data_IF_644085248164
#
_entry.id   IF_644085248164
#
_cell.length_a   1.000
_cell.length_b   1.000
_cell.length_c   1.000
_cell.angle_alpha   90.00
_cell.angle_beta   90.00
_cell.angle_gamma   90.00
#
_symmetry.space_group_name_H-M   'P 1'
#
loop_
_entity.id
_entity.type
_entity.pdbx_description
1 polymer ?
#
# COMPACT_ATOMS: atom_id res chain seq x y z
N UNK A 1 2.76 64.70 -4.73
CA UNK A 1 3.90 63.97 -3.56
C UNK A 1 3.97 62.75 -2.81
N UNK A 2 3.82 61.36 -3.70
CA UNK A 2 3.42 60.27 -3.18
C UNK A 2 5.48 59.82 -2.84
N UNK A 3 5.09 58.71 -1.62
CA UNK A 3 6.46 58.31 -2.03
C UNK A 3 6.67 57.27 -2.45
N UNK A 4 7.60 56.86 -3.58
CA UNK A 4 7.92 55.20 -4.04
C UNK A 4 8.21 54.23 -2.99
N UNK A 5 7.69 53.33 -3.24
CA UNK A 5 7.97 51.85 -2.55
C UNK A 5 8.96 51.09 -3.70
N UNK A 6 10.24 50.97 -2.42
CA UNK A 6 11.47 50.57 -3.03
C UNK A 6 11.53 48.93 -2.72
N UNK A 7 11.40 47.63 -3.65
CA UNK A 7 11.60 46.69 -3.60
C UNK A 7 12.55 46.24 -3.24
N UNK A 8 13.48 45.43 -2.64
CA UNK A 8 14.87 45.04 -2.15
C UNK A 8 14.66 43.84 -2.72
N UNK A 9 15.30 43.42 -4.47
CA UNK A 9 16.62 42.49 -3.62
C UNK A 9 15.95 40.86 -4.08
N UNK A 10 16.35 40.59 -5.39
CA UNK A 10 16.89 39.25 -6.33
C UNK A 10 17.26 38.56 -5.34
N UNK A 11 16.50 37.41 -5.13
CA UNK A 11 17.32 36.10 -4.40
C UNK A 11 18.65 35.61 -5.49
N UNK A 12 19.65 35.94 -4.75
CA UNK A 12 21.00 34.92 -5.32
C UNK A 12 21.07 33.91 -5.09
N UNK A 13 20.80 32.67 -5.45
CA UNK A 13 20.72 31.07 -5.01
C UNK A 13 22.33 31.23 -5.39
N UNK A 14 23.17 31.03 -4.22
CA UNK A 14 24.52 30.75 -4.17
C UNK A 14 24.48 29.44 -3.92
N UNK A 15 24.67 29.03 -5.51
CA UNK A 15 25.30 27.09 -5.78
C UNK A 15 26.56 27.04 -5.35
N UNK A 16 26.38 26.77 -4.28
CA UNK A 16 28.09 25.69 -3.71
C UNK A 16 27.74 24.34 -5.09
N UNK A 17 28.67 24.72 -6.03
CA UNK A 17 29.18 23.87 -6.67
C UNK A 17 30.20 22.48 -5.84
N UNK A 18 29.36 21.92 -5.41
CA UNK A 18 30.19 20.20 -4.73
C UNK A 18 31.05 20.03 -5.94
N UNK A 19 32.28 19.77 -6.00
CA UNK A 19 33.13 19.14 -7.19
C UNK A 19 32.84 18.01 -6.87
N UNK A 20 32.02 17.50 -7.77
CA UNK A 20 31.88 16.84 -8.55
C UNK A 20 33.73 16.42 -9.11
N UNK A 21 34.79 15.67 -8.50
CA UNK A 21 35.93 14.89 -8.71
C UNK A 21 35.46 13.90 -9.05
N UNK A 22 35.81 13.77 -10.66
CA UNK A 22 35.25 12.83 -11.84
C UNK A 22 35.89 11.20 -10.89
N UNK A 23 35.21 10.65 -10.75
CA UNK A 23 35.41 9.08 -9.82
C UNK A 23 36.86 8.45 -11.12
N UNK A 24 37.90 8.29 -10.67
CA UNK A 24 39.07 7.64 -11.50
C UNK A 24 38.49 6.26 -11.45
N UNK A 25 38.33 5.21 -12.96
CA UNK A 25 37.59 4.02 -12.61
C UNK A 25 38.29 3.24 -11.91
N UNK A 26 37.52 2.67 -10.98
CA UNK A 26 38.66 1.97 -9.77
C UNK A 26 38.60 0.09 -10.39
N UNK A 27 39.87 -0.50 -10.03
CA UNK A 27 39.66 -2.02 -10.73
C UNK A 27 39.33 -2.76 -9.59
N UNK A 28 39.25 -2.18 -8.82
CA UNK A 28 38.72 -2.97 -7.89
C UNK A 28 36.89 -3.52 -7.65
N UNK A 29 36.56 -4.90 -8.08
CA UNK A 29 35.42 -5.24 -8.59
C UNK A 29 34.88 -5.67 -7.09
N UNK A 30 35.26 -5.00 -6.07
CA UNK A 30 34.26 -5.07 -4.88
C UNK A 30 34.25 -3.60 -4.47
N UNK A 31 34.55 -2.30 -5.41
CA UNK A 31 33.92 -1.18 -5.55
C UNK A 31 33.69 -0.74 -6.44
N UNK A 32 32.46 -0.32 -6.10
CA UNK A 32 31.57 0.84 -7.25
C UNK A 32 31.68 2.50 -6.95
N UNK A 33 32.31 2.94 -7.53
CA UNK A 33 32.41 4.30 -7.32
C UNK A 33 32.12 5.12 -8.47
N UNK A 34 30.75 6.22 -7.74
CA UNK A 34 30.52 7.48 -8.87
C UNK A 34 30.62 8.94 -8.17
N UNK A 35 30.48 9.79 -9.14
CA UNK A 35 30.36 11.42 -8.29
C UNK A 35 29.34 11.51 -7.40
N UNK A 36 30.42 11.19 -6.01
CA UNK A 36 28.93 11.55 -4.54
C UNK A 36 28.55 9.77 -4.50
N UNK A 37 29.09 9.14 -4.48
CA UNK A 37 28.83 8.00 -3.99
C UNK A 37 29.88 7.20 -4.69
N UNK A 38 30.04 5.78 -3.25
CA UNK A 38 30.95 4.64 -3.19
C UNK A 38 30.26 3.68 -2.23
N UNK A 39 30.20 2.36 -2.88
CA UNK A 39 29.95 1.62 -2.70
C UNK A 39 30.68 0.68 -2.59
N UNK A 40 31.14 0.12 -1.00
CA UNK A 40 31.75 -1.32 -0.87
C UNK A 40 31.35 -2.65 -0.53
N UNK A 41 31.23 -3.58 -1.15
CA UNK A 41 30.63 -5.49 -1.63
C UNK A 41 31.16 -5.99 0.17
N UNK A 42 32.09 -5.56 0.11
CA UNK A 42 33.09 -6.30 1.36
C UNK A 42 32.74 -5.70 3.13
N UNK A 43 32.69 -4.60 2.69
CA UNK A 43 31.85 -3.57 4.02
C UNK A 43 30.30 -3.89 4.14
N UNK A 44 29.67 -4.04 2.72
CA UNK A 44 28.30 -3.81 2.72
C UNK A 44 27.90 -2.45 2.69
N UNK A 45 28.36 -1.71 2.69
CA UNK A 45 28.27 -0.01 2.97
C UNK A 45 27.98 0.63 1.37
N UNK A 46 27.07 1.42 1.59
CA UNK A 46 27.11 2.72 0.05
C UNK A 46 26.99 3.83 1.15
N UNK A 47 27.69 4.91 0.71
CA UNK A 47 28.13 6.32 1.31
C UNK A 47 27.79 7.45 0.05
N UNK A 48 26.78 8.34 0.76
CA UNK A 48 26.19 9.45 -0.68
C UNK A 48 26.44 10.29 0.18
N UNK A 49 26.92 11.09 -0.75
CA UNK A 49 27.29 12.68 -0.05
C UNK A 49 25.73 13.25 -0.52
N UNK A 50 25.66 14.18 0.26
CA UNK A 50 24.57 14.45 0.24
C UNK A 50 24.63 16.99 1.67
N UNK A 51 23.33 17.26 1.37
CA UNK A 51 23.67 18.58 1.67
C UNK A 51 22.24 18.53 2.53
N UNK A 52 22.20 19.10 3.81
CA UNK A 52 21.15 19.13 4.79
C UNK A 52 20.09 20.55 4.27
N UNK A 53 19.24 20.56 3.75
CA UNK A 53 18.33 21.44 3.48
C UNK A 53 17.73 22.73 4.57
N UNK A 54 18.12 22.20 5.92
CA UNK A 54 17.97 23.59 7.01
C UNK A 54 16.25 23.37 7.55
N UNK A 55 15.66 21.82 7.20
CA UNK A 55 14.40 21.88 7.74
C UNK A 55 14.13 22.60 9.05
N UNK A 56 13.26 23.13 9.40
CA UNK A 56 13.01 24.01 10.75
C UNK A 56 12.39 22.87 11.68
N UNK A 57 12.56 23.28 13.21
CA UNK A 57 11.46 22.83 13.95
C UNK A 57 10.42 22.61 14.04
N UNK A 58 9.62 21.20 14.16
CA UNK A 58 8.91 20.58 13.84
C UNK A 58 8.23 20.76 12.42
N UNK A 59 8.78 21.58 11.50
CA UNK A 59 8.19 21.37 10.38
C UNK A 59 7.72 19.76 10.07
N UNK A 60 6.83 19.66 9.29
CA UNK A 60 6.35 18.46 8.52
C UNK A 60 7.64 17.83 7.79
N UNK A 61 7.97 16.44 7.59
CA UNK A 61 9.13 16.11 7.11
C UNK A 61 8.63 14.46 6.63
N UNK A 62 8.60 15.10 4.92
CA UNK A 62 8.16 13.86 3.90
C UNK A 62 8.65 12.88 3.88
N UNK A 63 10.24 13.50 3.47
CA UNK A 63 11.11 12.51 2.57
C UNK A 63 12.72 13.13 4.16
N UNK A 64 13.57 12.13 3.68
CA UNK A 64 14.65 12.09 4.58
C UNK A 64 15.79 12.30 3.58
N UNK A 65 15.74 11.98 2.21
CA UNK A 65 16.99 11.50 1.21
C UNK A 65 15.72 12.41 -0.31
N UNK A 66 16.38 13.52 -0.96
CA UNK A 66 15.41 13.12 -2.35
C UNK A 66 16.86 13.76 -3.09
N UNK A 67 16.47 13.55 -4.44
CA UNK A 67 17.40 14.36 -5.28
C UNK A 67 17.68 15.91 -5.58
N UNK A 68 18.61 16.43 -5.72
CA UNK A 68 18.70 18.02 -5.95
C UNK A 68 17.75 18.33 -6.99
N UNK A 69 17.24 17.60 -8.25
CA UNK A 69 16.11 18.47 -9.05
C UNK A 69 14.19 17.97 -8.65
N UNK A 70 14.32 17.39 -7.37
CA UNK A 70 12.97 17.22 -6.73
C UNK A 70 11.96 18.62 -6.79
N UNK A 71 12.82 19.42 -5.86
CA UNK A 71 12.21 20.69 -5.68
C UNK A 71 10.98 20.36 -4.17
N UNK A 72 11.70 19.07 -3.69
CA UNK A 72 10.76 19.41 -2.32
C UNK A 72 11.86 19.42 -1.21
N UNK A 73 12.57 20.28 -1.55
CA UNK A 73 13.91 20.69 -0.53
C UNK A 73 13.08 21.40 0.93
N UNK A 74 12.24 22.11 1.23
CA UNK A 74 11.50 22.30 1.95
C UNK A 74 10.75 21.32 2.67
N UNK A 75 10.72 19.85 2.63
CA UNK A 75 9.78 19.41 3.44
C UNK A 75 10.86 17.87 3.60
N UNK A 76 12.08 18.30 2.79
CA UNK A 76 13.02 17.02 3.23
C UNK A 76 14.23 17.39 4.04
N UNK A 77 14.59 16.49 4.80
CA UNK A 77 15.84 16.40 5.65
C UNK A 77 16.94 17.01 4.82
N UNK A 78 17.76 15.86 3.62
CA UNK A 78 18.88 16.39 2.94
C UNK A 78 18.02 16.32 1.51
N UNK A 79 18.95 16.41 0.95
CA UNK A 79 18.97 16.78 -1.08
C UNK A 79 20.47 16.21 -1.60
N UNK A 80 20.50 15.48 -2.42
CA UNK A 80 21.66 14.56 -3.00
C UNK A 80 22.05 15.17 -4.56
N UNK A 81 22.86 15.54 -5.06
CA UNK A 81 23.74 15.13 -6.26
C UNK A 81 23.24 13.91 -6.88
N UNK A 82 23.34 13.09 -6.58
CA UNK A 82 23.07 11.38 -6.58
C UNK A 82 22.40 10.97 -7.53
N UNK A 83 21.65 10.34 -8.09
CA UNK A 83 20.43 9.60 -9.20
C UNK A 83 19.60 8.49 -8.16
N UNK A 84 18.70 8.86 -8.22
CA UNK A 84 18.27 7.99 -7.44
C UNK A 84 18.60 6.01 -7.80
N UNK A 85 18.29 5.85 -9.17
CA UNK A 85 18.83 4.83 -9.41
C UNK A 85 20.31 4.30 -9.40
N UNK A 86 21.26 5.26 -8.85
CA UNK A 86 22.37 5.05 -8.72
C UNK A 86 22.49 4.47 -7.50
N UNK A 87 21.81 5.26 -6.67
CA UNK A 87 21.38 4.39 -5.47
C UNK A 87 20.66 3.00 -5.45
N UNK A 88 20.08 2.76 -5.83
CA UNK A 88 19.04 1.80 -6.32
C UNK A 88 20.50 0.19 -6.79
N UNK A 89 20.98 0.73 -7.60
CA UNK A 89 22.13 -0.05 -8.13
C UNK A 89 23.29 -0.12 -6.89
N UNK A 90 23.86 1.31 -6.52
CA UNK A 90 25.06 0.34 -5.06
C UNK A 90 24.24 -0.45 -4.17
N UNK A 91 22.83 -0.24 -3.69
CA UNK A 91 22.60 -0.96 -2.98
C UNK A 91 22.20 -2.38 -3.03
N UNK A 92 22.01 -2.84 -4.11
CA UNK A 92 21.76 -3.91 -4.87
C UNK A 92 23.66 -4.91 -4.93
N UNK A 93 24.16 -4.01 -5.92
CA UNK A 93 26.08 -4.22 -5.34
C UNK A 93 26.46 -4.74 -4.30
N UNK A 94 26.12 -3.95 -2.79
CA UNK A 94 26.26 -4.81 -2.15
C UNK A 94 25.44 -5.63 -1.60
N UNK A 95 24.64 -6.42 -2.34
CA UNK A 95 23.78 -7.62 -2.36
C UNK A 95 22.51 -7.89 -1.32
N UNK A 96 21.85 -6.27 -1.29
CA UNK A 96 20.67 -6.03 -1.39
C UNK A 96 19.87 -6.51 -2.03
N UNK A 97 18.66 -7.37 -2.18
CA UNK A 97 18.20 -7.56 -3.19
C UNK A 97 16.95 -6.46 -2.80
N UNK A 98 16.58 -5.90 -4.49
CA UNK A 98 15.31 -5.22 -4.43
C UNK A 98 14.01 -5.87 -3.71
N UNK A 99 13.09 -5.26 -3.66
CA UNK A 99 12.07 -5.08 -3.12
C UNK A 99 10.65 -4.78 -4.16
N UNK A 100 9.75 -4.85 -3.82
CA UNK A 100 8.70 -4.52 -4.47
C UNK A 100 7.68 -2.64 -3.77
N UNK A 101 7.49 -1.59 -4.04
CA UNK A 101 7.42 -0.63 -3.84
C UNK A 101 5.86 -1.00 -3.52
N UNK A 102 4.73 -0.20 -2.88
CA UNK A 102 3.47 -0.23 -2.48
C UNK A 102 2.73 -0.15 -3.77
N UNK A 103 1.97 -0.76 -4.27
CA UNK A 103 0.57 -0.40 -5.33
C UNK A 103 -0.61 -0.48 -4.99
N UNK A 104 -1.15 0.37 -4.58
CA UNK A 104 -2.45 0.74 -3.95
C UNK A 104 -3.84 0.39 -5.13
N UNK A 105 -3.12 0.09 -6.45
CA UNK A 105 -4.40 -0.18 -7.19
C UNK A 105 -4.42 -1.80 -7.71
N UNK A 106 -3.26 -2.36 -7.51
CA UNK A 106 -3.06 -3.60 -7.10
C UNK A 106 -3.06 -4.29 -5.63
N UNK A 107 -3.68 -3.57 -4.84
CA UNK A 107 -3.87 -4.35 -3.84
C UNK A 107 -2.38 -4.52 -2.47
N UNK A 108 -1.55 -4.05 -2.97
CA UNK A 108 -0.34 -4.19 -2.60
C UNK A 108 -0.24 -2.78 -1.38
N UNK A 109 -0.52 -3.14 0.37
CA UNK A 109 -0.81 -1.82 0.95
C UNK A 109 0.95 -2.12 2.07
N UNK A 110 1.55 -2.83 1.74
CA UNK A 110 2.67 -3.04 2.37
C UNK A 110 3.93 -2.90 1.28
N UNK A 111 5.28 -1.65 1.72
CA UNK A 111 6.19 -2.32 1.16
C UNK A 111 7.30 -3.12 1.25
N UNK A 112 7.52 -4.01 0.73
CA UNK A 112 8.47 -5.17 0.60
C UNK A 112 9.67 -5.06 0.34
N UNK A 113 10.74 -5.42 0.65
CA UNK A 113 12.08 -5.42 0.90
C UNK A 113 12.75 -5.68 2.30
N UNK A 114 14.14 -6.19 1.98
CA UNK A 114 14.84 -5.94 2.63
C UNK A 114 15.37 -4.55 4.04
N UNK A 115 15.82 -4.46 4.85
CA UNK A 115 15.89 -3.59 5.74
C UNK A 115 16.97 -3.02 5.73
N UNK A 116 17.46 -1.65 5.42
CA UNK A 116 18.27 -0.57 4.84
C UNK A 116 18.56 0.27 6.29
N UNK A 117 20.02 0.08 7.09
CA UNK A 117 19.67 1.13 7.88
C UNK A 117 20.54 2.23 7.44
N UNK A 118 19.42 3.78 7.54
CA UNK A 118 20.34 4.79 7.26
C UNK A 118 21.05 6.10 8.05
N UNK A 119 22.37 6.48 7.77
CA UNK A 119 22.89 7.12 8.84
C UNK A 119 23.40 8.40 8.81
N UNK A 120 22.82 9.24 8.87
CA UNK A 120 23.37 10.97 8.34
C UNK A 120 24.81 11.35 9.54
N UNK A 121 25.49 11.45 8.65
CA UNK A 121 26.76 11.75 9.30
C UNK A 121 27.39 13.49 9.10
N UNK A 122 27.67 13.88 10.01
CA UNK A 122 28.19 15.58 9.66
C UNK A 122 29.68 15.89 10.02
N UNK A 123 30.27 16.09 8.98
CA UNK A 123 32.36 15.87 9.64
C UNK A 123 32.44 14.63 10.15
N UNK A 124 33.30 14.69 11.60
CA UNK A 124 33.81 13.71 11.97
C UNK A 124 33.00 13.63 13.28
N UNK A 125 32.00 14.10 13.36
CA UNK A 125 30.96 13.51 14.65
C UNK A 125 30.06 12.33 14.42
N UNK A 126 29.60 11.26 15.74
CA UNK A 126 29.15 10.48 15.83
C UNK A 126 27.43 10.41 14.39
N UNK A 127 27.53 9.41 13.92
CA UNK A 127 26.45 9.51 13.12
C UNK A 127 25.00 9.53 13.98
N UNK A 128 23.82 10.19 12.98
CA UNK A 128 22.32 10.21 13.77
C UNK A 128 21.44 9.13 12.83
N UNK A 129 20.62 8.05 13.41
CA UNK A 129 19.86 6.49 12.37
C UNK A 129 18.78 8.32 12.31
N UNK A 130 18.58 7.59 10.58
CA UNK A 130 17.39 8.53 10.16
C UNK A 130 16.12 8.56 10.98
N UNK A 131 16.04 7.50 12.04
CA UNK A 131 14.66 7.68 12.38
C UNK A 131 14.69 8.31 13.92
N UNK A 132 15.84 8.57 14.22
CA UNK A 132 16.24 9.93 15.15
C UNK A 132 15.78 11.10 14.43
N UNK A 133 15.98 11.56 13.69
CA UNK A 133 15.44 12.54 13.30
C UNK A 133 14.30 13.31 12.79
N UNK A 134 13.28 12.34 13.11
CA UNK A 134 11.71 12.46 13.04
C UNK A 134 11.05 12.18 14.37
N UNK A 135 10.19 13.04 14.73
CA UNK A 135 9.69 13.01 16.32
C UNK A 135 7.94 12.60 15.82
N UNK A 136 7.66 11.87 16.58
CA UNK A 136 6.23 11.76 16.83
C UNK A 136 5.64 12.61 17.24
N UNK A 137 4.58 13.02 16.89
CA UNK A 137 3.63 14.16 17.90
C UNK A 137 2.72 13.46 18.68
N UNK A 138 2.16 12.04 18.38
CA UNK A 138 1.49 11.81 19.30
C UNK A 138 2.46 10.81 20.40
N UNK A 139 3.39 10.27 20.37
CA UNK A 139 4.18 9.62 21.49
C UNK A 139 5.18 10.35 21.85
N UNK A 140 5.53 11.59 21.16
CA UNK A 140 6.17 12.55 21.75
C UNK A 140 8.20 11.53 22.15
N UNK A 141 7.71 10.95 21.12
CA UNK A 141 9.49 10.14 20.93
C UNK A 141 10.09 9.87 19.47
N UNK A 142 10.41 9.94 19.06
CA UNK A 142 11.54 9.36 17.66
C UNK A 142 10.85 8.50 17.09
N UNK A 143 11.09 7.94 16.02
CA UNK A 143 10.71 7.13 15.36
C UNK A 143 11.38 5.69 15.46
N UNK A 144 10.65 4.39 16.01
CA UNK A 144 11.61 2.81 16.26
C UNK A 144 12.32 2.92 15.38
N UNK A 145 13.85 2.52 15.96
CA UNK A 145 15.16 2.06 14.90
C UNK A 145 14.73 0.98 14.27
N UNK A 146 14.40 0.67 12.89
CA UNK A 146 13.87 -0.39 11.91
C UNK A 146 14.28 -0.70 10.73
N UNK A 147 15.39 0.16 10.61
CA UNK A 147 15.45 1.00 9.21
C UNK A 147 14.36 0.81 7.62
N UNK A 148 14.68 1.19 6.61
CA UNK A 148 13.74 1.68 5.78
C UNK A 148 13.83 0.71 4.99
N UNK A 149 13.02 -0.06 4.80
CA UNK A 149 12.50 -1.15 3.26
C UNK A 149 13.26 -0.29 2.20
N UNK A 150 13.85 -1.38 1.10
CA UNK A 150 14.48 -1.27 0.20
C UNK A 150 13.40 -2.05 -0.55
N UNK A 151 12.52 -1.12 -1.35
CA UNK A 151 11.44 -1.65 -2.29
C UNK A 151 11.80 -1.04 -3.45
N UNK A 152 13.35 -0.45 -3.96
CA UNK A 152 13.57 0.42 -5.05
C UNK A 152 11.54 1.15 -5.91
N UNK A 153 11.85 1.95 -6.95
CA UNK A 153 10.82 2.71 -7.33
C UNK A 153 9.94 2.06 -8.75
N UNK A 154 8.52 1.94 -8.68
CA UNK A 154 7.97 1.86 -9.94
C UNK A 154 8.87 2.22 -11.02
N UNK A 155 8.58 1.72 -11.83
CA UNK A 155 8.94 1.94 -13.35
C UNK A 155 7.68 2.65 -14.27
N UNK A 156 7.61 3.81 -15.07
CA UNK A 156 6.77 4.64 -15.99
C UNK A 156 6.00 3.54 -16.74
N UNK A 157 4.77 3.29 -16.78
CA UNK A 157 3.94 2.79 -17.34
C UNK A 157 4.21 3.20 -19.29
N UNK A 158 4.64 2.06 -20.50
CA UNK A 158 4.86 2.73 -21.29
C UNK A 158 3.33 3.63 -22.33
N UNK A 159 3.66 4.72 -22.52
CA UNK A 159 1.99 5.02 -23.25
C UNK A 159 2.79 5.16 -24.77
N UNK A 160 1.85 5.45 -25.74
CA UNK A 160 2.13 6.04 -27.20
C UNK A 160 3.05 7.37 -26.69
N UNK A 161 2.96 8.32 -25.98
CA UNK A 161 3.30 9.59 -25.73
C UNK A 161 5.31 8.88 -24.94
N UNK A 162 5.02 8.30 -24.84
CA UNK A 162 6.23 7.87 -23.39
C UNK A 162 6.52 6.28 -24.06
N UNK A 163 7.87 6.01 -25.18
CA UNK A 163 7.70 4.84 -25.90
C UNK A 163 8.61 3.75 -24.86
N UNK A 164 9.56 4.26 -23.69
CA UNK A 164 10.17 3.57 -22.71
C UNK A 164 9.78 3.76 -21.92
N UNK A 165 10.36 2.43 -20.62
CA UNK A 165 10.02 2.56 -19.15
C UNK A 165 11.15 3.08 -18.29
N UNK A 166 10.58 4.07 -17.59
CA UNK A 166 11.68 5.22 -16.87
C UNK A 166 11.46 4.47 -15.80
N UNK A 167 12.56 4.80 -14.67
CA UNK A 167 12.34 4.52 -13.53
C UNK A 167 11.77 5.72 -12.99
N UNK A 168 10.73 5.67 -12.39
CA UNK A 168 10.33 6.81 -11.68
C UNK A 168 10.76 7.69 -10.68
N UNK A 169 11.46 6.78 -9.75
CA UNK A 169 12.43 8.06 -9.12
C UNK A 169 13.29 9.00 -9.74
N UNK A 170 13.54 8.35 -11.37
CA UNK A 170 14.80 9.66 -11.58
C UNK A 170 14.09 10.43 -12.36
N UNK A 171 12.59 10.10 -13.15
CA UNK A 171 11.92 11.07 -13.90
C UNK A 171 10.53 11.83 -13.31
N UNK A 172 9.99 11.29 -12.51
CA UNK A 172 8.92 11.96 -11.69
C UNK A 172 9.05 12.58 -9.89
N UNK A 173 8.79 13.48 -9.94
CA UNK A 173 8.33 14.32 -8.94
C UNK A 173 7.67 13.61 -8.01
N UNK A 174 7.83 13.23 -6.52
CA UNK A 174 9.30 13.71 -6.01
C UNK A 174 10.46 13.55 -6.16
N UNK A 175 11.20 12.64 -6.82
CA UNK A 175 12.82 12.24 -7.26
C UNK A 175 13.20 11.49 -5.87
N UNK A 176 12.28 11.01 -4.83
CA UNK A 176 12.46 10.61 -3.39
C UNK A 176 13.40 9.59 -3.78
N UNK A 177 14.44 9.37 -2.79
CA UNK A 177 15.21 8.32 -2.35
C UNK A 177 14.98 7.17 -0.97
N UNK A 178 14.61 8.39 0.00
CA UNK A 178 13.57 7.76 1.08
C UNK A 178 12.94 8.66 1.28
N UNK A 179 11.92 8.05 1.61
CA UNK A 179 10.30 8.45 2.49
C UNK A 179 9.70 8.33 3.23
N UNK A 180 9.66 9.13 4.29
CA UNK A 180 8.91 9.09 5.33
C UNK A 180 6.91 8.56 5.32
N UNK A 181 6.35 8.29 4.26
CA UNK A 181 5.40 7.72 3.99
C UNK A 181 5.75 6.75 2.71
N UNK A 182 4.81 5.88 2.71
CA UNK A 182 4.56 4.85 1.49
C UNK A 182 4.63 6.17 0.06
N UNK A 183 5.48 6.27 -0.29
CA UNK A 183 5.54 6.60 -1.78
C UNK A 183 6.34 5.56 -2.83
N UNK A 184 4.98 5.02 -4.18
CA UNK A 184 5.21 4.48 -4.72
C UNK A 184 6.30 4.46 -5.73
N UNK A 185 6.98 6.07 -5.75
CA UNK A 185 8.16 6.07 -6.81
C UNK A 185 9.48 6.36 -5.70
N UNK A 186 9.49 6.05 -4.28
CA UNK A 186 10.41 6.31 -3.57
C UNK A 186 11.70 4.77 -4.04
N UNK A 187 12.94 4.83 -3.54
CA UNK A 187 14.09 4.62 -3.49
C UNK A 187 13.47 3.52 -2.14
N UNK A 188 13.82 3.58 -1.13
CA UNK A 188 13.77 3.50 0.39
C UNK A 188 12.55 3.41 0.80
N UNK A 189 11.68 3.00 1.48
CA UNK A 189 10.03 2.99 1.83
C UNK A 189 10.28 3.20 3.44
N UNK A 190 9.01 3.69 4.33
CA UNK A 190 8.87 2.85 5.50
C UNK A 190 8.66 2.16 6.11
N UNK A 191 8.48 1.17 7.06
CA UNK A 191 8.07 -0.24 7.40
C UNK A 191 6.67 -0.93 7.50
N UNK A 192 5.95 0.77 7.79
CA UNK A 192 4.37 0.39 8.34
C UNK A 192 3.60 1.10 6.92
N UNK A 193 2.45 0.61 7.13
CA UNK A 193 1.53 1.64 6.25
C UNK A 193 1.40 2.97 6.83
N UNK A 194 1.90 3.79 5.67
CA UNK A 194 2.01 5.31 6.25
C UNK A 194 1.33 6.32 4.83
N UNK A 195 0.50 6.10 5.36
CA UNK A 195 -0.43 7.02 4.30
C UNK A 195 -0.22 8.54 4.14
N UNK A 196 0.38 9.71 3.09
CA UNK A 196 0.99 10.49 3.02
C UNK A 196 0.57 11.74 4.31
N UNK A 197 -0.83 11.96 4.22
CA UNK A 197 -2.03 12.94 4.77
C UNK A 197 -1.91 12.15 6.47
N UNK A 198 -1.77 11.18 6.52
CA UNK A 198 -1.64 11.25 7.89
C UNK A 198 -0.28 11.00 8.71
N UNK A 199 0.75 11.23 7.83
CA UNK A 199 2.32 11.41 8.64
C UNK A 199 2.42 12.92 8.45
N UNK A 200 1.66 13.92 7.72
CA UNK A 200 1.85 15.15 7.39
C UNK A 200 1.67 15.38 9.21
N UNK A 201 0.42 15.65 9.44
CA UNK A 201 -0.48 15.57 10.71
C UNK A 201 0.54 15.19 11.79
N UNK A 202 1.37 13.81 11.93
CA UNK A 202 1.78 13.44 12.87
C UNK A 202 3.17 13.46 13.11
N UNK A 203 4.09 13.55 12.62
CA UNK A 203 5.65 13.31 12.20
C UNK A 203 5.86 14.33 11.95
N UNK A 204 7.22 14.89 12.57
CA UNK A 204 7.94 16.21 12.18
C UNK A 204 9.54 16.22 12.07
N UNK A 205 10.12 17.12 12.29
CA UNK A 205 11.67 17.52 12.75
C UNK A 205 11.90 17.12 13.83
N UNK A 206 12.88 16.07 14.35
CA UNK A 206 13.13 16.01 15.89
C UNK A 206 13.84 17.32 15.96
N UNK A 207 13.51 18.31 17.07
CA UNK A 207 13.99 19.45 17.50
C UNK A 207 15.64 19.36 17.85
N UNK A 208 15.75 18.05 19.06
CA UNK A 208 17.21 17.61 18.81
C UNK A 208 18.12 17.29 17.97
N UNK A 209 17.68 16.74 16.91
CA UNK A 209 18.47 16.88 15.71
C UNK A 209 18.60 17.31 14.20
N UNK A 210 18.80 18.86 14.61
CA UNK A 210 18.37 19.19 13.17
C UNK A 210 20.03 20.09 12.53
N UNK A 211 20.01 20.00 11.38
CA UNK A 211 21.05 20.21 10.84
C UNK A 211 21.18 21.59 9.76
N UNK A 212 22.18 22.71 10.32
CA UNK A 212 21.89 24.08 10.09
C UNK A 212 21.95 23.60 8.27
N UNK A 213 20.96 25.29 6.99
CA UNK A 213 20.94 24.75 5.80
C UNK A 213 22.10 24.78 5.29
N UNK A 214 22.50 24.29 4.19
CA UNK A 214 23.78 23.79 3.71
C UNK A 214 24.74 22.99 4.53
N UNK A 215 24.23 22.67 5.29
CA UNK A 215 25.89 21.76 6.09
C UNK A 215 26.45 20.58 4.77
N UNK A 216 27.26 20.20 4.75
CA UNK A 216 27.51 18.84 3.56
C UNK A 216 27.33 18.21 5.11
N UNK A 217 26.69 16.83 4.21
CA UNK A 217 26.50 15.93 5.55
C UNK A 217 26.98 14.25 3.97
N UNK A 218 27.47 13.25 4.92
CA UNK A 218 27.35 11.72 3.95
C UNK A 218 26.25 11.27 4.78
N UNK A 219 25.59 10.46 4.13
CA UNK A 219 25.06 9.35 4.28
C UNK A 219 25.39 7.82 4.05
N UNK A 220 25.18 7.19 5.09
CA UNK A 220 25.50 5.62 5.18
C UNK A 220 24.34 4.87 5.05
N UNK A 221 24.41 4.31 3.88
CA UNK A 221 23.14 3.45 3.62
C UNK A 221 23.72 1.49 4.25
N UNK A 222 23.52 0.77 4.84
CA UNK A 222 23.98 -0.27 5.21
C UNK A 222 22.93 -1.95 5.45
N UNK A 223 22.89 -2.46 5.12
CA UNK A 223 22.04 -4.02 5.98
C UNK A 223 21.88 -3.78 7.13
N UNK A 224 20.30 -4.11 7.45
CA UNK A 224 20.22 -3.90 8.55
C UNK A 224 20.66 -5.16 9.76
N UNK A 225 20.91 -6.30 8.68
CA UNK A 225 20.94 -7.52 9.42
C UNK A 225 22.53 -8.01 9.01
N UNK A 226 23.39 -8.06 9.55
CA UNK A 226 24.74 -8.67 9.49
C UNK A 226 24.52 -10.25 9.28
N UNK A 227 23.84 -10.88 10.01
CA UNK A 227 23.78 -12.49 9.87
C UNK A 227 23.49 -13.15 8.36
N UNK A 228 23.11 -12.76 7.45
CA UNK A 228 23.10 -13.13 5.94
C UNK A 228 21.57 -13.78 5.96
N UNK A 229 20.55 -13.25 7.42
CA UNK A 229 19.57 -14.15 7.41
C UNK A 229 18.68 -12.62 6.62
N UNK A 230 17.50 -13.37 5.70
CA UNK A 230 16.56 -12.33 5.28
C UNK A 230 15.37 -12.05 6.30
N UNK A 231 15.16 -10.92 5.87
CA UNK A 231 13.68 -10.39 6.66
C UNK A 231 12.29 -11.10 5.91
N UNK A 232 12.60 -10.76 4.68
CA UNK A 232 11.05 -10.99 3.79
C UNK A 232 10.60 -12.76 3.77
N UNK A 233 9.59 -13.40 4.01
CA UNK A 233 9.70 -14.92 3.77
C UNK A 233 8.06 -14.64 3.23
N UNK A 234 8.38 -14.96 1.98
CA UNK A 234 7.16 -15.34 0.76
C UNK A 234 6.66 -16.52 0.81
N UNK A 235 5.57 -16.29 2.19
CA UNK A 235 4.26 -17.56 1.68
C UNK A 235 3.43 -17.65 0.65
N UNK A 236 2.51 -18.45 0.63
CA UNK A 236 1.27 -18.98 0.64
C UNK A 236 0.21 -19.51 1.36
N UNK A 237 -0.65 -19.28 1.83
CA UNK A 237 -1.93 -19.20 3.23
C UNK A 237 -2.92 -20.19 1.91
N UNK A 238 -3.38 -21.36 2.47
CA UNK A 238 -4.76 -21.63 1.35
C UNK A 238 -5.48 -22.50 2.39
N UNK A 239 -6.44 -21.94 2.08
CA UNK A 239 -7.72 -22.05 3.02
C UNK A 239 -8.87 -23.14 2.38
N UNK A 240 -8.97 -24.21 2.48
CA UNK A 240 -9.80 -24.90 1.87
C UNK A 240 -11.14 -25.86 2.73
N UNK A 241 -12.32 -26.48 2.73
CA UNK A 241 -12.89 -27.23 3.63
C UNK A 241 -12.07 -28.50 4.04
N UNK A 242 -11.94 -28.55 5.39
CA UNK A 242 -11.76 -29.50 6.01
C UNK A 242 -12.38 -31.00 5.36
N UNK A 243 -11.76 -32.10 5.38
CA UNK A 243 -12.15 -33.07 5.18
C UNK A 243 -13.69 -33.85 5.69
N UNK A 244 -14.33 -33.84 5.23
CA UNK A 244 -15.89 -34.48 4.90
C UNK A 244 -17.06 -33.24 5.69
N UNK A 245 -16.52 -31.50 5.51
CA UNK A 245 -17.05 -30.19 6.05
C UNK A 245 -17.44 -30.53 4.65
N UNK A 246 -18.27 -29.25 5.16
CA UNK A 246 -19.08 -27.89 3.87
C UNK A 246 -18.81 -26.62 3.65
N UNK A 247 -17.44 -26.57 4.88
CA UNK A 247 -16.94 -25.29 4.74
C UNK A 247 -17.89 -24.24 5.52
N UNK A 248 -18.19 -24.22 5.86
CA UNK A 248 -19.94 -23.81 6.23
C UNK A 248 -19.36 -22.38 7.46
N UNK A 249 -18.40 -22.98 8.32
CA UNK A 249 -17.71 -22.30 9.59
C UNK A 249 -15.97 -22.42 9.33
N UNK A 250 -15.79 -20.95 10.40
CA UNK A 250 -14.36 -20.79 10.46
C UNK A 250 -13.69 -22.63 10.94
N UNK A 251 -14.24 -23.43 11.76
CA UNK A 251 -13.94 -24.26 12.25
C UNK A 251 -13.90 -25.76 11.04
N UNK A 252 -14.54 -25.48 9.77
CA UNK A 252 -14.75 -26.22 8.95
C UNK A 252 -13.42 -25.75 7.72
N UNK A 253 -12.67 -24.95 8.21
CA UNK A 253 -11.19 -24.83 7.40
C UNK A 253 -9.87 -25.83 7.71
N UNK A 254 -9.79 -26.06 6.66
CA UNK A 254 -8.19 -26.26 6.92
C UNK A 254 -7.24 -25.58 6.15
N UNK A 255 -6.02 -25.05 6.79
CA UNK A 255 -5.30 -24.27 6.41
C UNK A 255 -4.18 -24.74 6.38
N UNK A 256 -3.55 -23.93 5.26
CA UNK A 256 -1.84 -25.02 4.90
C UNK A 256 -1.15 -23.96 4.48
N UNK A 257 -0.07 -23.73 4.95
CA UNK A 257 1.04 -22.54 4.97
C UNK A 257 2.07 -23.50 3.91
N UNK A 258 2.39 -22.27 2.94
CA UNK A 258 3.49 -23.27 1.46
C UNK A 258 4.63 -21.58 1.67
N UNK A 259 5.95 -22.24 1.78
CA UNK A 259 7.08 -21.18 0.97
C UNK A 259 6.67 -21.15 -0.68
N UNK A 260 6.90 -20.18 -1.06
CA UNK A 260 6.79 -19.66 -2.75
C UNK A 260 7.55 -20.63 -3.26
N UNK A 261 8.55 -21.37 -2.41
CA UNK A 261 9.79 -22.48 -3.34
C UNK A 261 10.01 -23.30 -2.67
N UNK A 262 9.39 -24.21 -2.12
CA UNK A 262 9.01 -25.44 -1.39
C UNK A 262 7.99 -26.08 -1.48
N UNK A 263 8.05 -27.57 -1.39
CA UNK A 263 6.79 -28.74 -1.29
C UNK A 263 7.90 -29.52 0.02
N UNK A 264 7.78 -29.87 0.39
CA UNK A 264 6.12 -30.34 1.27
C UNK A 264 5.42 -28.81 2.24
N UNK A 265 4.63 -28.67 2.77
CA UNK A 265 3.85 -27.50 3.66
C UNK A 265 5.04 -27.10 5.26
N UNK A 266 4.95 -26.37 5.38
CA UNK A 266 5.65 -25.99 6.18
C UNK A 266 4.81 -25.96 7.23
N UNK A 267 3.57 -25.72 7.80
CA UNK A 267 2.32 -26.08 8.68
C UNK A 267 1.16 -26.36 7.73
N UNK A 268 0.36 -27.28 8.58
CA UNK A 268 -0.86 -27.70 7.63
C UNK A 268 -1.56 -28.51 9.12
N UNK A 269 -3.08 -27.39 8.76
CA UNK A 269 -4.25 -28.15 9.79
C UNK A 269 -4.91 -26.81 10.72
N UNK A 270 -4.94 -26.76 11.28
CA UNK A 270 -5.67 -25.98 12.21
C UNK A 270 -5.69 -24.09 12.31
N UNK A 271 -6.35 -23.15 12.28
CA UNK A 271 -6.18 -21.87 12.10
C UNK A 271 -5.06 -21.03 13.07
N UNK A 272 -5.32 -22.15 14.84
CA UNK A 272 -4.31 -22.11 15.44
C UNK A 272 -2.51 -22.05 15.61
N UNK A 273 -2.38 -23.35 14.52
CA UNK A 273 -1.34 -23.52 14.20
C UNK A 273 -0.77 -22.65 13.56
N UNK A 274 -1.12 -22.33 12.25
CA UNK A 274 -0.87 -20.94 11.57
C UNK A 274 -0.91 -19.90 11.86
N UNK A 275 -1.36 -19.41 12.73
CA UNK A 275 -1.12 -17.90 14.19
C UNK A 275 -0.19 -18.77 14.57
N UNK A 276 0.34 -19.75 15.10
CA UNK A 276 1.13 -20.00 16.27
C UNK A 276 2.61 -19.83 14.99
N UNK A 277 2.31 -20.58 13.61
CA UNK A 277 3.30 -20.33 12.83
C UNK A 277 3.91 -18.42 12.35
N UNK A 278 3.07 -17.80 12.19
CA UNK A 278 3.16 -16.26 11.83
C UNK A 278 4.05 -15.94 12.91
N UNK A 279 3.15 -16.15 14.35
CA UNK A 279 4.08 -15.38 15.30
C UNK A 279 5.40 -15.93 15.81
N UNK A 280 5.66 -17.15 15.02
CA UNK A 280 7.28 -17.80 15.41
C UNK A 280 7.89 -16.47 14.31
N UNK A 281 7.83 -16.37 13.21
CA UNK A 281 8.39 -15.98 12.04
C UNK A 281 8.67 -14.28 12.53
N UNK A 282 7.79 -14.23 13.13
CA UNK A 282 8.10 -12.01 13.32
C UNK A 282 8.62 -12.33 15.10
N UNK A 283 8.77 -13.24 15.40
CA UNK A 283 9.18 -13.42 17.04
C UNK A 283 10.96 -13.81 16.72
N UNK A 284 11.15 -14.35 15.64
CA UNK A 284 12.34 -14.39 14.58
C UNK A 284 12.93 -13.68 13.83
N UNK A 285 12.44 -12.41 13.82
CA UNK A 285 12.57 -11.57 13.59
C UNK A 285 12.50 -11.34 11.50
N UNK A 286 11.70 -12.33 11.18
CA UNK A 286 11.03 -12.08 9.68
C UNK A 286 10.00 -11.06 9.53
N UNK A 287 9.19 -10.80 8.20
CA UNK A 287 8.36 -10.31 7.85
C UNK A 287 7.48 -11.33 6.71
N UNK A 288 6.67 -11.89 7.45
CA UNK A 288 5.81 -13.00 6.53
C UNK A 288 5.11 -11.86 5.45
N UNK A 289 5.34 -12.13 4.03
CA UNK A 289 4.04 -12.03 3.09
C UNK A 289 3.59 -13.02 2.76
N UNK A 290 2.10 -12.69 2.35
CA UNK A 290 1.29 -13.98 2.40
C UNK A 290 -0.07 -13.81 1.35
N UNK A 291 0.31 -14.42 0.23
CA UNK A 291 -0.53 -14.91 -0.45
C UNK A 291 -1.78 -15.68 -0.11
N UNK A 292 -3.10 -15.48 -0.46
CA UNK A 292 -4.22 -15.85 0.59
C UNK A 292 -4.74 -16.44 -0.83
N UNK A 293 -5.49 -17.87 -0.71
CA UNK A 293 -5.64 -18.63 -1.53
C UNK A 293 -7.39 -19.25 -0.95
N UNK A 294 -7.96 -19.25 -1.59
CA UNK A 294 -9.45 -19.35 -1.05
C UNK A 294 -9.84 -20.58 -1.91
N UNK A 295 -10.32 -21.73 -1.31
CA UNK A 295 -10.68 -23.02 -2.23
C UNK A 295 -12.34 -22.37 -2.58
N UNK A 296 -12.57 -22.61 -4.24
CA UNK A 296 -14.12 -22.30 -4.50
C UNK A 296 -15.34 -23.24 -3.60
N UNK A 297 -14.90 -24.16 -3.19
CA UNK A 297 -15.77 -24.40 -2.30
C UNK A 297 -16.05 -24.17 -0.63
N UNK A 298 -15.87 -23.56 -0.56
CA UNK A 298 -15.69 -22.84 0.98
C UNK A 298 -16.85 -21.57 0.63
N UNK A 299 -17.65 -21.63 2.00
CA UNK A 299 -19.04 -20.63 2.17
C UNK A 299 -18.61 -19.38 2.15
N UNK A 300 -19.17 -18.36 1.90
CA UNK A 300 -18.65 -17.14 2.22
C UNK A 300 -19.34 -16.71 3.82
N UNK A 301 -20.01 -17.33 4.20
CA UNK A 301 -20.04 -17.33 6.17
C UNK A 301 -18.64 -17.70 6.75
N UNK A 302 -17.95 -18.47 5.85
CA UNK A 302 -16.50 -19.13 6.70
C UNK A 302 -15.60 -18.17 6.16
N UNK A 303 -15.77 -17.76 4.68
CA UNK A 303 -14.73 -16.63 4.27
C UNK A 303 -14.68 -15.31 5.05
N UNK A 304 -15.67 -14.84 5.22
CA UNK A 304 -15.81 -13.88 6.02
C UNK A 304 -15.23 -14.05 7.26
N UNK A 305 -15.36 -14.90 7.94
CA UNK A 305 -14.83 -14.93 9.19
C UNK A 305 -13.37 -14.98 9.08
N UNK A 306 -13.18 -16.05 8.56
CA UNK A 306 -11.42 -16.06 8.12
C UNK A 306 -10.85 -14.69 7.83
N UNK A 307 -11.67 -13.96 6.69
CA UNK A 307 -11.01 -12.25 6.41
C UNK A 307 -10.92 -11.66 7.64
N UNK A 308 -11.87 -11.76 8.90
CA UNK A 308 -11.63 -10.88 9.59
C UNK A 308 -10.58 -10.90 10.84
N UNK A 309 -10.14 -12.35 10.94
CA UNK A 309 -8.88 -12.67 11.79
C UNK A 309 -7.84 -12.30 11.01
N UNK A 310 -7.74 -13.08 9.62
CA UNK A 310 -6.61 -12.38 9.20
C UNK A 310 -6.35 -10.96 8.42
N UNK A 311 -7.14 -10.10 8.63
CA UNK A 311 -7.48 -8.86 8.84
C UNK A 311 -6.97 -7.95 10.21
N UNK A 312 -7.17 -8.75 11.66
CA UNK A 312 -6.69 -8.35 12.43
C UNK A 312 -4.98 -8.29 12.50
N UNK A 313 -4.70 -9.54 11.79
CA UNK A 313 -3.37 -9.76 11.97
C UNK A 313 -2.37 -9.07 10.99
N UNK A 314 -3.10 -8.53 10.00
CA UNK A 314 -2.78 -7.93 8.95
C UNK A 314 -1.52 -6.45 9.55
N UNK A 315 -0.59 -6.76 10.15
CA UNK A 315 -0.12 -5.88 10.98
C UNK A 315 1.24 -5.71 10.99
N UNK A 316 2.21 -4.86 11.60
CA UNK A 316 3.75 -4.73 11.17
C UNK A 316 4.18 -5.93 12.49
N UNK A 317 3.80 -6.31 13.49
CA UNK A 317 3.93 -7.12 13.60
C UNK A 317 3.44 -8.68 13.77
N UNK A 318 2.44 -8.51 12.59
CA UNK A 318 1.67 -10.02 12.59
C UNK A 318 2.06 -10.13 11.13
N UNK A 319 1.16 -10.18 9.75
CA UNK A 319 1.44 -11.00 8.40
C UNK A 319 1.48 -9.61 7.54
N UNK A 320 1.57 -9.27 6.29
CA UNK A 320 2.02 -8.66 5.37
C UNK A 320 0.58 -9.36 4.00
N UNK A 321 -0.14 -9.06 4.05
CA UNK A 321 -1.00 -9.84 3.14
C UNK A 321 -0.66 -9.16 1.88
N UNK A 322 -1.24 -9.69 0.96
CA UNK A 322 -0.11 -9.56 -0.95
C UNK A 322 -1.25 -9.53 -1.48
N UNK A 323 -0.90 -8.70 -2.58
CA UNK A 323 -2.15 -8.48 -3.57
C UNK A 323 -2.82 -10.49 -4.03
N UNK A 324 -4.23 -10.33 -4.25
CA UNK A 324 -4.62 -12.12 -4.54
C UNK A 324 -4.31 -11.93 -5.94
N UNK A 325 -4.72 -13.16 -5.76
CA UNK A 325 -4.17 -13.83 -7.50
C UNK A 325 -4.86 -13.46 -8.47
N UNK A 326 -4.81 -13.27 -10.11
CA UNK A 326 -5.63 -12.86 -10.88
C UNK A 326 -7.17 -13.85 -11.13
N UNK A 327 -7.95 -13.27 -10.93
CA UNK A 327 -9.45 -14.22 -10.50
C UNK A 327 -9.79 -13.76 -9.25
N UNK A 328 -9.10 -13.30 -7.92
CA UNK A 328 -9.78 -13.66 -6.97
C UNK A 328 -9.87 -11.95 -6.12
N UNK A 329 -10.38 -11.71 -5.43
CA UNK A 329 -10.84 -10.67 -4.67
C UNK A 329 -9.83 -10.75 -3.47
N UNK A 330 -9.44 -8.95 -3.15
CA UNK A 330 -8.36 -8.83 -1.53
C UNK A 330 -9.20 -9.14 -1.16
N UNK A 331 -8.81 -9.96 0.37
CA UNK A 331 -9.37 -10.07 1.41
C UNK A 331 -10.65 -9.50 2.00
N UNK A 332 -9.74 -7.77 1.95
CA UNK A 332 -10.72 -6.91 2.75
C UNK A 332 -11.87 -6.50 1.57
N UNK A 333 -12.09 -7.17 0.91
CA UNK A 333 -13.38 -7.17 0.23
C UNK A 333 -14.28 -7.51 0.96
N UNK A 334 -14.27 -8.52 1.75
CA UNK A 334 -15.49 -9.27 2.50
C UNK A 334 -15.18 -8.03 3.89
N UNK A 335 -14.72 -7.33 3.69
CA UNK A 335 -14.79 -6.33 5.42
C UNK A 335 -15.18 -5.10 5.12
N UNK A 336 -16.52 -5.25 4.30
CA UNK A 336 -16.51 -3.16 4.07
C UNK A 336 -17.09 -2.99 4.67
N UNK A 337 -16.79 -1.36 4.61
CA UNK A 337 -17.66 -0.59 5.88
C UNK A 337 -19.03 -0.58 6.12
N UNK A 338 -20.25 -0.70 7.26
CA UNK A 338 -21.00 -1.12 7.53
C UNK A 338 -21.96 0.12 7.07
N UNK A 339 -21.24 1.28 7.31
CA UNK A 339 -21.92 2.46 7.15
C UNK A 339 -22.91 2.56 5.79
N UNK A 340 -21.70 2.01 4.85
CA UNK A 340 -22.25 1.57 3.07
C UNK A 340 -23.47 0.99 3.05
N UNK A 341 -23.62 0.20 3.40
CA UNK A 341 -25.00 -0.55 4.30
C UNK A 341 -26.32 0.74 3.26
N UNK A 342 -26.18 1.44 4.35
CA UNK A 342 -26.87 2.65 4.51
C UNK A 342 -26.78 3.41 2.85
N UNK A 343 -27.49 3.50 2.06
CA UNK A 343 -27.47 4.29 0.83
C UNK A 343 -27.19 6.29 0.89
N UNK A 344 -27.34 6.37 1.89
CA UNK A 344 -27.33 7.73 2.16
C UNK A 344 -26.49 8.10 3.21
N UNK A 345 -25.34 7.21 3.00
CA UNK A 345 -23.93 7.46 3.87
C UNK A 345 -22.99 7.42 2.77
N UNK A 346 -23.66 6.75 1.45
CA UNK A 346 -22.54 6.70 0.64
C UNK A 346 -21.85 7.56 0.19
N UNK A 347 -20.73 7.67 -0.76
CA UNK A 347 -20.16 8.36 -1.22
C UNK A 347 -20.52 8.56 -2.68
N UNK A 348 -21.39 7.34 -2.72
CA UNK A 348 -21.83 7.66 -4.29
C UNK A 348 -22.82 6.20 -4.25
N UNK A 349 -23.26 6.18 -5.62
CA UNK A 349 -24.67 5.30 -5.78
C UNK A 349 -23.83 3.96 -6.56
N UNK A 350 -23.35 2.78 -6.18
CA UNK A 350 -23.16 2.01 -6.90
C UNK A 350 -23.81 0.84 -6.97
N UNK A 351 -23.52 -0.23 -7.75
CA UNK A 351 -24.71 -1.04 -8.79
C UNK A 351 -24.55 -1.75 -7.01
N UNK A 352 -25.67 -3.06 -7.12
CA UNK A 352 -26.08 -3.45 -5.72
C UNK A 352 -26.35 -5.27 -6.52
N UNK A 353 -25.65 -6.03 -6.36
CA UNK A 353 -26.05 -7.47 -6.57
C UNK A 353 -26.43 -8.14 -5.08
N UNK A 354 -27.52 -8.97 -5.70
CA UNK A 354 -28.01 -9.36 -4.42
C UNK A 354 -27.79 -11.06 -4.90
N UNK A 355 -27.53 -12.14 -3.97
CA UNK A 355 -27.15 -13.57 -3.79
C UNK A 355 -27.79 -14.03 -3.19
N UNK A 356 -29.00 -15.01 -3.61
CA UNK A 356 -29.75 -15.75 -2.60
C UNK A 356 -30.09 -17.04 -2.62
N UNK A 357 -29.49 -18.44 -1.86
CA UNK A 357 -29.89 -19.54 -2.32
C UNK A 357 -31.36 -19.70 -3.14
N UNK A 358 -31.32 -20.72 -3.85
CA UNK A 358 -32.82 -21.10 -4.31
C UNK A 358 -32.72 -22.61 -4.47
N UNK A 359 -33.05 -23.71 -4.37
CA UNK A 359 -33.21 -25.00 -4.36
C UNK A 359 -31.67 -25.52 -5.07
N UNK A 360 -30.78 -25.09 -4.54
CA UNK A 360 -29.22 -25.54 -4.90
C UNK A 360 -28.86 -24.77 -5.89
N UNK A 361 -29.19 -23.67 -6.56
CA UNK A 361 -28.57 -22.52 -7.00
C UNK A 361 -28.49 -21.49 -6.53
N UNK A 362 -28.15 -20.43 -7.23
CA UNK A 362 -27.84 -19.15 -6.47
C UNK A 362 -29.09 -18.17 -7.64
N UNK A 363 -29.99 -17.53 -7.12
CA UNK A 363 -30.74 -16.65 -7.62
C UNK A 363 -30.32 -14.95 -7.40
N UNK A 364 -29.75 -14.63 -8.85
CA UNK A 364 -29.45 -12.78 -8.52
C UNK A 364 -30.04 -11.96 -8.97
N UNK A 365 -30.06 -11.08 -8.48
CA UNK A 365 -31.12 -9.72 -8.76
C UNK A 365 -29.92 -8.61 -8.71
N UNK A 366 -29.83 -7.94 -10.03
CA UNK A 366 -28.97 -6.75 -10.09
C UNK A 366 -29.54 -5.42 -9.86
N UNK A 367 -29.56 -4.21 -9.56
CA UNK A 367 -30.18 -2.73 -8.63
C UNK A 367 -29.01 -1.60 -9.22
N UNK A 368 -30.04 -0.79 -9.82
CA UNK A 368 -29.50 0.55 -10.39
C UNK A 368 -29.86 1.02 -9.08
N UNK A 369 -29.18 2.26 -9.26
CA UNK A 369 -29.62 3.42 -7.93
C UNK A 369 -29.41 4.62 -9.11
N UNK A 370 -30.10 5.34 -9.13
CA UNK A 370 -30.40 6.49 -10.02
C UNK A 370 -30.99 7.95 -9.27
N UNK A 371 -29.73 9.06 -9.24
CA UNK A 371 -30.09 9.68 -8.05
C UNK A 371 -30.95 10.77 -8.61
N UNK A 372 -31.80 11.11 -8.20
CA UNK A 372 -32.53 12.19 -8.71
C UNK A 372 -32.56 13.88 -8.05
N UNK A 373 -31.56 14.66 -8.09
CA UNK A 373 -31.76 15.74 -7.42
C UNK A 373 -33.14 16.84 -7.74
N UNK A 374 -33.33 17.66 -6.48
CA UNK A 374 -34.26 18.64 -6.58
C UNK A 374 -33.67 19.66 -5.78
N UNK A 375 -34.11 21.07 -6.38
CA UNK A 375 -33.71 22.00 -6.04
C UNK A 375 -33.86 22.72 -4.40
N UNK A 376 -34.88 21.75 -4.11
CA UNK A 376 -34.87 22.15 -2.27
C UNK A 376 -34.45 21.15 -1.86
N UNK A 377 -33.48 20.25 -1.79
CA UNK A 377 -32.89 19.23 -1.09
C UNK A 377 -31.39 18.99 -1.15
N UNK A 378 -30.78 18.74 -0.23
CA UNK A 378 -29.32 19.13 -0.11
C UNK A 378 -28.90 17.43 -0.47
N UNK A 379 -29.75 16.39 -0.42
CA UNK A 379 -29.43 14.88 -0.84
C UNK A 379 -30.66 14.62 -2.01
N UNK A 380 -29.91 13.87 -2.92
CA UNK A 380 -30.99 13.61 -4.22
C UNK A 380 -31.99 12.30 -3.46
N UNK A 381 -32.80 12.16 -3.79
CA UNK A 381 -34.10 11.02 -4.16
C UNK A 381 -32.92 10.13 -4.45
N UNK A 382 -33.52 8.62 -4.25
CA UNK A 382 -33.13 7.50 -4.93
C UNK A 382 -34.19 6.73 -5.57
N UNK A 383 -34.05 6.83 -7.14
CA UNK A 383 -34.74 5.41 -7.97
C UNK A 383 -34.24 4.24 -8.03
N UNK A 384 -34.65 3.63 -7.56
CA UNK A 384 -34.40 2.04 -7.91
C UNK A 384 -34.65 1.23 -9.15
N UNK A 385 -34.10 1.27 -9.90
CA UNK A 385 -34.62 -0.04 -10.85
C UNK A 385 -33.68 -1.42 -10.70
N UNK A 386 -34.34 -2.40 -10.81
CA UNK A 386 -34.07 -3.73 -10.51
C UNK A 386 -34.17 -4.94 -11.90
N UNK A 387 -33.16 -5.54 -11.76
CA UNK A 387 -32.94 -6.57 -12.89
C UNK A 387 -32.82 -8.27 -12.26
N UNK A 388 -34.17 -8.72 -12.75
CA UNK A 388 -33.05 -10.81 -12.43
C UNK A 388 -32.30 -11.10 -13.16
N UNK A 389 -31.24 -11.42 -12.48
CA UNK A 389 -29.94 -12.29 -13.60
C UNK A 389 -30.33 -13.46 -13.69
N UNK A 390 -30.78 -14.13 -14.27
CA UNK A 390 -30.69 -15.96 -14.85
C UNK A 390 -29.53 -16.54 -14.74
N UNK A 391 -28.25 -16.14 -15.15
CA UNK A 391 -27.18 -16.97 -14.94
C UNK A 391 -26.14 -15.76 -14.52
N UNK A 392 -25.06 -16.17 -14.62
CA UNK A 392 -23.53 -15.41 -14.46
C UNK A 392 -23.64 -14.35 -15.65
N UNK A 393 -23.66 -15.71 -16.54
CA UNK A 393 -23.01 -14.52 -18.17
C UNK A 393 -24.05 -13.76 -18.35
N UNK A 394 -25.34 -13.68 -17.73
CA UNK A 394 -26.09 -12.68 -18.46
C UNK A 394 -26.09 -11.22 -17.29
N UNK A 395 -25.07 -11.56 -16.55
CA UNK A 395 -25.14 -9.87 -15.02
C UNK A 395 -24.51 -8.60 -16.28
N UNK A 396 -23.65 -8.66 -17.17
CA UNK A 396 -23.13 -7.63 -17.62
C UNK A 396 -24.14 -7.02 -18.58
N UNK A 397 -24.93 -7.79 -19.47
CA UNK A 397 -26.31 -7.65 -19.98
C UNK A 397 -27.20 -7.21 -19.37
N UNK A 398 -27.43 -7.44 -18.33
CA UNK A 398 -28.53 -6.81 -17.59
C UNK A 398 -28.07 -5.78 -16.55
N UNK A 399 -26.44 -5.20 -16.34
CA UNK A 399 -26.48 -4.17 -16.04
C UNK A 399 -26.35 -3.05 -17.18
N UNK A 400 -26.01 -3.40 -18.63
CA UNK A 400 -26.14 -2.87 -19.63
C UNK A 400 -27.40 -2.07 -19.64
N UNK A 401 -28.49 -3.17 -19.63
CA UNK A 401 -29.84 -2.51 -19.92
C UNK A 401 -30.42 -1.44 -18.57
N UNK A 402 -30.00 -1.55 -17.29
CA UNK A 402 -30.21 -0.58 -16.67
C UNK A 402 -29.26 0.65 -16.43
N UNK A 403 -28.27 0.80 -16.90
CA UNK A 403 -27.33 1.79 -17.93
C UNK A 403 -26.11 2.10 -16.85
N UNK A 404 -25.28 3.42 -17.28
CA UNK A 404 -24.37 3.78 -16.64
C UNK A 404 -24.22 3.80 -15.01
N UNK A 405 -23.23 3.26 -14.57
CA UNK A 405 -22.87 3.61 -13.04
C UNK A 405 -21.77 3.72 -13.05
N UNK A 406 -20.77 3.76 -11.87
CA UNK A 406 -19.74 3.66 -11.04
C UNK A 406 -18.89 2.75 -10.99
N UNK A 407 -17.60 2.34 -11.48
CA UNK A 407 -16.93 0.85 -11.22
C UNK A 407 -16.68 0.48 -9.65
N UNK A 408 -17.73 0.32 -9.32
CA UNK A 408 -17.77 0.06 -7.85
C UNK A 408 -19.45 -0.91 -7.86
N UNK A 409 -18.93 -2.36 -7.60
CA UNK A 409 -20.33 -2.88 -6.91
C UNK A 409 -20.15 -3.29 -5.27
N UNK A 410 -21.36 -3.12 -4.54
CA UNK A 410 -21.84 -3.74 -3.51
C UNK A 410 -22.67 -5.14 -3.96
N UNK A 411 -22.50 -6.39 -3.44
CA UNK A 411 -22.69 -7.47 -2.99
C UNK A 411 -23.47 -8.15 -1.94
N UNK A 412 -24.20 -8.15 -1.99
CA UNK A 412 -25.37 -8.77 -0.60
C UNK A 412 -25.27 -10.33 -1.26
N UNK A 413 -24.54 -10.96 -0.30
CA UNK A 413 -24.91 -12.46 -0.34
C UNK A 413 -24.79 -12.56 0.93
N UNK A 414 -26.03 -14.56 1.08
CA UNK A 414 -26.18 -15.81 1.90
C UNK A 414 -25.11 -16.06 2.47
N UNK A 415 -24.41 -16.35 3.34
CA UNK A 415 -23.56 -16.96 4.51
C UNK A 415 -22.99 -18.39 3.31
N UNK A 416 -24.75 -19.09 3.10
CA UNK A 416 -24.54 -20.22 2.58
C UNK A 416 -23.67 -20.91 1.22
N UNK A 417 -23.73 -19.33 0.41
CA UNK A 417 -23.28 -19.32 -0.59
C UNK A 417 -21.70 -19.88 -0.77
N UNK A 418 -20.86 -20.60 -1.88
CA UNK A 418 -19.92 -20.80 -2.19
C UNK A 418 -19.16 -19.45 -2.65
N UNK A 419 -17.93 -19.73 -2.49
CA UNK A 419 -16.73 -18.61 -2.75
C UNK A 419 -16.70 -18.86 -4.00
N UNK A 420 -16.87 -19.76 -5.16
CA UNK A 420 -16.94 -20.58 -6.55
C UNK A 420 -17.85 -19.39 -6.79
N UNK A 421 -19.26 -20.16 -6.01
CA UNK A 421 -20.74 -19.57 -7.08
C UNK A 421 -20.55 -17.60 -6.67
N UNK A 422 -19.79 -17.32 -5.92
CA UNK A 422 -19.76 -15.70 -6.04
C UNK A 422 -19.01 -14.90 -7.04
N UNK A 423 -18.05 -15.80 -7.26
CA UNK A 423 -16.98 -15.77 -8.28
C UNK A 423 -17.24 -15.45 -9.35
N UNK A 424 -18.10 -16.96 -9.87
CA UNK A 424 -18.49 -16.85 -11.24
C UNK A 424 -19.61 -15.80 -11.55
N UNK A 425 -20.36 -15.28 -10.74
CA UNK A 425 -20.97 -14.04 -10.77
C UNK A 425 -20.19 -12.82 -10.88
N UNK A 426 -19.03 -13.00 -10.55
CA UNK A 426 -18.04 -11.28 -10.68
C UNK A 426 -17.47 -11.69 -11.84
N UNK A 427 -16.86 -12.70 -12.24
CA UNK A 427 -16.45 -12.66 -13.48
C UNK A 427 -16.88 -11.97 -14.58
N UNK A 428 -17.91 -11.93 -15.15
CA UNK A 428 -18.04 -11.19 -16.24
C UNK A 428 -18.16 -9.45 -16.38
N UNK A 429 -18.02 -9.01 -14.71
CA UNK A 429 -18.35 -7.73 -14.76
C UNK A 429 -16.39 -7.40 -14.22
N UNK A 430 -15.44 -7.80 -13.44
CA UNK A 430 -14.07 -7.43 -13.44
C UNK A 430 -13.69 -6.30 -13.76
N UNK A 431 -13.26 -6.74 -15.09
CA UNK A 431 -12.89 -5.29 -15.86
C UNK A 431 -13.63 -4.12 -15.63
N UNK A 432 -14.94 -4.03 -15.18
CA UNK A 432 -15.96 -2.90 -15.73
C UNK A 432 -15.86 -2.33 -13.84
N UNK A 433 -15.97 -3.22 -12.84
CA UNK A 433 -16.00 -3.54 -11.46
C UNK A 433 -14.86 -3.70 -10.74
N UNK A 434 -13.63 -2.44 -10.83
CA UNK A 434 -12.52 -2.80 -10.02
C UNK A 434 -12.60 -2.78 -8.51
N UNK A 435 -13.57 -2.20 -8.45
CA UNK A 435 -13.98 -1.88 -6.87
C UNK A 435 -15.39 -2.97 -6.11
N UNK A 436 -14.84 -3.91 -5.80
CA UNK A 436 -16.08 -5.05 -5.08
C UNK A 436 -16.10 -5.25 -3.34
N UNK A 437 -17.14 -5.17 -3.13
CA UNK A 437 -17.47 -5.15 -1.85
C UNK A 437 -18.70 -6.07 -1.33
N UNK A 438 -17.86 -6.90 -0.36
CA UNK A 438 -19.34 -8.53 -0.43
C UNK A 438 -19.82 -8.40 1.03
N UNK A 439 -21.29 -7.79 1.32
CA UNK A 439 -21.73 -8.12 2.83
C UNK A 439 -22.32 -9.48 2.61
N UNK A 440 -21.83 -10.29 3.44
CA UNK A 440 -22.29 -11.44 4.14
C UNK A 440 -23.74 -11.39 4.97
N UNK A 441 -25.03 -11.59 4.42
CA UNK A 441 -25.86 -11.33 5.66
C UNK A 441 -26.44 -12.89 6.16
N UNK A 442 -27.26 -12.99 6.42
CA UNK A 442 -27.94 -14.27 6.89
C UNK A 442 -29.45 -14.19 6.02
N UNK A 443 -29.76 -13.40 5.50
CA UNK A 443 -30.90 -12.75 5.19
C UNK A 443 -30.89 -11.41 4.10
N UNK A 444 -30.28 -11.49 2.90
CA UNK A 444 -29.75 -10.27 2.04
C UNK A 444 -31.62 -9.53 1.94
N UNK A 445 -32.04 -8.31 2.05
CA UNK A 445 -32.88 -7.65 1.83
C UNK A 445 -33.13 -7.49 0.22
N UNK A 446 -33.54 -8.32 -0.37
CA UNK A 446 -33.40 -8.26 -1.95
C UNK A 446 -34.88 -7.36 -1.93
N UNK A 447 -34.63 -5.77 -2.29
CA UNK A 447 -35.89 -4.63 -2.79
C UNK A 447 -36.46 -5.31 -3.63
N UNK A 448 -38.00 -5.31 -3.18
CA UNK A 448 -39.09 -6.47 -3.70
C UNK A 448 -39.85 -5.09 -5.21
N UNK A 449 -39.51 -3.98 -4.79
CA UNK A 449 -40.45 -3.37 -6.14
C UNK A 449 -39.07 -2.21 -6.52
N UNK A 450 -39.17 -1.28 -7.55
CA UNK A 450 -38.76 -0.06 -8.21
C UNK A 450 -39.17 0.41 -7.02
N UNK A 451 -38.73 1.34 -6.14
CA UNK A 451 -38.97 2.53 -4.89
C UNK A 451 -37.81 3.73 -5.23
N UNK A 452 -38.49 4.68 -5.40
CA UNK A 452 -38.67 5.94 -4.86
C UNK A 452 -37.88 6.38 -3.55
N UNK A 453 -36.57 6.17 -2.84
CA UNK A 453 -36.11 6.37 -1.70
C UNK A 453 -36.18 7.94 -1.42
N UNK A 454 -37.32 8.43 -0.34
CA UNK A 454 -36.73 9.99 0.04
C UNK A 454 -35.52 10.51 0.60
N UNK A 455 -34.96 11.31 -0.28
CA UNK A 455 -34.16 12.50 0.97
C UNK A 455 -34.23 12.37 2.09
N UNK A 456 -33.07 12.07 3.52
CA UNK A 456 -33.49 12.58 4.33
C UNK A 456 -32.83 13.78 5.37
N UNK A 457 -33.50 14.92 5.24
CA UNK A 457 -33.15 16.01 5.95
C UNK A 457 -32.70 15.91 7.12
N UNK A 458 -31.08 15.84 7.11
CA UNK A 458 -30.58 16.36 8.54
C UNK A 458 -31.47 16.58 9.35
N UNK A 459 -31.57 15.95 10.27
CA UNK A 459 -32.70 16.32 11.94
C UNK A 459 -31.76 17.56 12.37
N UNK A 460 -32.02 18.75 12.61
CA UNK A 460 -30.77 20.08 13.21
C UNK A 460 -31.02 19.87 14.76
N UNK A 461 -30.05 18.89 14.97
CA UNK A 461 -29.52 18.52 16.60
C UNK A 461 -28.34 19.92 16.74
#
# INVERSE_FOLDING_TARGET
MSPACTCPATWLILIVTLSATLAEPTTDTNRMVRPGLTADRNLRQVWVDATATGIGKFDPVEFFLIAEHSGHAYESIAVTPVMPSAIHQALEFIGIPRGLPVDFNQHRYWPKGERVRITFVQGTNAGLRVESLIMDRDTGKPLPASGLVFTGSRTTEITALDPKPEYAADTRSPNAIASNYNEPTTVLDVPWKAVQGEMYRRQTANPDHLFPSNTPLRILLEPDRTDGKHRVVDLTLSLAPAPETAGATLADIRFTIRTTTGTPPVENGSLTGALEYFTRLTREGHDPFVHITMDPALQLGAVKAAAEILASIDTETGIRVEPPEPGHLYIRAFLPDEQHRDRTRRPGQPWELYLVPSNGTVRATVVHLEPQWRDDTVFPDLDLTLAAVPSPTDLNRQMDALGKGIPVILVYAAPGITHGQLMAYLEPIRERCRIIYVYVDEKPDVPTRPRRIPSIEPTTT
#
